data_IF_324037911247
#
_entry.id   IF_324037911247
#
_cell.length_a   1.000
_cell.length_b   1.000
_cell.length_c   1.000
_cell.angle_alpha   90.00
_cell.angle_beta   90.00
_cell.angle_gamma   90.00
#
_symmetry.space_group_name_H-M   'P 1'
#
loop_
_entity.id
_entity.type
_entity.pdbx_description
1 polymer ?
#
# COMPACT_ATOMS: atom_id res chain seq x y z
N UNK A 1 1.81 -7.80 -8.28
CA UNK A 1 1.80 -6.84 -6.31
C UNK A 1 1.70 -8.16 -6.04
N UNK A 2 2.25 -8.32 -4.94
CA UNK A 2 1.58 -9.21 -3.44
C UNK A 2 1.11 -8.42 -2.23
N UNK A 3 -0.26 -8.94 -1.95
CA UNK A 3 -0.20 -8.42 -0.36
C UNK A 3 -0.14 -9.08 0.66
N UNK A 4 0.90 -8.90 1.46
CA UNK A 4 1.68 -9.58 2.45
C UNK A 4 0.51 -9.87 3.43
N UNK A 5 0.17 -11.02 3.85
CA UNK A 5 -0.76 -10.99 5.48
C UNK A 5 0.52 -10.25 6.79
N UNK A 6 0.44 -9.10 6.60
CA UNK A 6 0.99 -8.34 7.90
C UNK A 6 0.24 -7.11 8.09
N UNK A 7 0.65 -7.00 10.00
CA UNK A 7 -0.56 -5.97 10.24
C UNK A 7 0.58 -4.57 9.30
N UNK A 8 -0.47 -3.26 9.44
CA UNK A 8 0.11 -1.66 9.19
C UNK A 8 0.99 -1.28 10.02
N UNK A 9 0.96 -1.45 10.92
CA UNK A 9 2.34 -1.23 12.08
C UNK A 9 3.39 -1.70 11.70
N UNK A 10 3.29 -3.12 11.43
CA UNK A 10 4.25 -3.91 11.90
C UNK A 10 5.18 -3.06 9.60
N UNK A 11 4.54 -3.05 8.87
CA UNK A 11 4.64 -3.00 7.68
C UNK A 11 5.51 -1.41 7.41
N UNK A 12 4.45 -1.05 8.32
CA UNK A 12 5.38 0.60 8.59
C UNK A 12 7.16 0.87 9.63
N UNK A 13 6.83 -0.13 10.46
CA UNK A 13 8.03 -0.50 11.34
C UNK A 13 9.24 -1.03 10.00
N UNK A 14 8.87 -1.48 9.28
CA UNK A 14 9.37 -2.19 8.59
C UNK A 14 10.16 -1.24 7.34
N UNK A 15 8.82 0.02 6.94
CA UNK A 15 8.97 1.00 5.72
C UNK A 15 8.62 2.39 6.35
N UNK A 16 9.82 2.36 7.29
CA UNK A 16 9.78 4.13 7.70
C UNK A 16 9.55 5.28 6.89
N UNK A 17 9.78 5.37 5.94
CA UNK A 17 9.43 6.13 4.80
C UNK A 17 7.81 6.21 4.16
N UNK A 18 6.95 5.13 4.50
CA UNK A 18 5.66 5.32 4.38
C UNK A 18 5.32 5.31 4.97
N UNK A 19 4.11 6.48 5.17
CA UNK A 19 3.02 6.90 5.71
C UNK A 19 1.32 6.48 5.52
N UNK A 20 0.49 6.84 6.01
CA UNK A 20 -1.08 6.77 5.86
C UNK A 20 -1.28 8.17 5.65
N UNK A 21 -1.70 7.76 4.30
CA UNK A 21 -2.32 8.77 3.37
C UNK A 21 -3.64 9.26 3.49
N UNK A 22 -4.34 10.27 3.97
CA UNK A 22 -6.01 10.57 3.53
C UNK A 22 -6.02 11.01 2.54
N UNK A 23 -7.18 10.73 1.66
CA UNK A 23 -7.69 11.17 0.08
C UNK A 23 -9.11 10.62 0.53
N UNK A 24 -10.02 11.77 -0.30
CA UNK A 24 -11.31 11.57 -0.82
C UNK A 24 -11.82 10.73 -2.14
N UNK A 25 -12.66 10.14 -1.79
CA UNK A 25 -12.92 9.66 -3.18
C UNK A 25 -13.71 10.58 -4.21
N UNK A 26 -13.21 10.87 -5.54
CA UNK A 26 -14.27 12.08 -6.41
C UNK A 26 -15.44 11.96 -6.64
N UNK A 27 -15.75 10.29 -6.47
CA UNK A 27 -17.40 9.94 -6.86
C UNK A 27 -18.08 10.29 -5.57
N UNK A 28 -17.55 10.05 -4.11
CA UNK A 28 -18.64 9.85 -3.58
C UNK A 28 -18.20 10.52 -2.20
N UNK A 29 -17.48 11.39 -2.28
CA UNK A 29 -16.78 11.93 -1.22
C UNK A 29 -16.21 11.20 0.01
N UNK A 30 -16.10 9.69 -0.12
CA UNK A 30 -15.76 9.22 1.04
C UNK A 30 -14.52 9.15 0.89
N UNK A 31 -13.99 9.35 2.65
CA UNK A 31 -12.48 9.36 2.57
C UNK A 31 -11.93 8.05 3.07
N UNK A 32 -10.82 7.96 2.19
CA UNK A 32 -9.94 6.61 2.20
C UNK A 32 -8.73 6.23 2.66
N UNK A 33 -8.29 5.62 3.29
CA UNK A 33 -6.93 5.99 3.50
C UNK A 33 -5.93 4.39 3.14
N UNK A 34 -4.85 5.24 3.17
CA UNK A 34 -3.39 3.76 2.16
C UNK A 34 -3.21 3.01 3.63
N UNK A 35 -3.99 1.85 4.06
CA UNK A 35 -4.04 1.11 5.25
C UNK A 35 -3.13 -0.26 4.46
N UNK A 36 -3.46 -0.58 3.50
CA UNK A 36 -3.28 -1.96 2.75
C UNK A 36 -1.74 -2.03 2.34
N UNK A 37 -0.77 -3.20 3.05
CA UNK A 37 0.60 -3.18 2.82
C UNK A 37 0.58 -4.16 1.36
N UNK A 38 1.11 -3.51 0.69
CA UNK A 38 1.31 -3.82 -0.94
C UNK A 38 3.19 -3.99 -1.17
N UNK A 39 3.24 -5.49 -1.92
CA UNK A 39 5.06 -5.08 -2.53
C UNK A 39 4.95 -5.24 -4.28
N UNK A 40 5.67 -4.86 -4.62
CA UNK A 40 6.25 -5.89 -6.33
C UNK A 40 7.56 -5.69 -6.08
N UNK A 41 8.05 -6.50 -7.28
CA UNK A 41 9.53 -6.92 -7.23
C UNK A 41 10.16 -5.39 -6.83
N UNK A 42 9.84 -3.87 -7.73
CA UNK A 42 10.54 -3.14 -7.52
C UNK A 42 10.28 -2.38 -6.38
N UNK A 43 9.22 -2.35 -5.62
CA UNK A 43 9.07 -1.15 -5.05
C UNK A 43 7.96 -1.94 -3.47
N UNK A 44 7.81 -1.00 -2.75
CA UNK A 44 6.74 -1.54 -1.18
C UNK A 44 5.85 -0.49 -0.91
N UNK A 45 5.16 -0.55 -0.89
CA UNK A 45 4.14 0.88 -0.61
C UNK A 45 2.67 0.24 0.39
N UNK A 46 1.78 1.46 0.43
CA UNK A 46 0.50 1.01 1.25
C UNK A 46 -0.45 1.91 0.08
N UNK A 47 -1.66 1.25 -0.12
CA UNK A 47 -2.99 1.18 -0.62
C UNK A 47 -4.18 1.27 0.14
N UNK A 48 -5.26 1.98 -0.65
CA UNK A 48 -6.29 2.15 0.35
C UNK A 48 -7.04 1.04 -0.06
N UNK A 49 -8.30 0.42 0.76
CA UNK A 49 -9.03 -0.53 0.16
C UNK A 49 -10.12 0.32 -1.15
N UNK A 50 -10.85 -0.79 -1.70
CA UNK A 50 -11.97 -0.11 -2.36
C UNK A 50 -12.82 0.55 -1.98
N UNK A 51 -13.04 1.67 -2.32
CA UNK A 51 -13.95 2.49 -2.14
C UNK A 51 -15.74 1.74 -1.88
N UNK A 52 -16.37 2.41 -1.38
CA UNK A 52 -17.76 1.24 -0.72
C UNK A 52 -18.83 1.85 -2.15
N UNK A 53 -18.19 2.66 -2.90
CA UNK A 53 -19.52 3.27 -4.17
C UNK A 53 -19.08 2.42 -5.18
N UNK A 54 -17.36 1.57 -5.34
CA UNK A 54 -17.64 0.84 -5.99
C UNK A 54 -17.50 1.81 -7.18
N UNK A 55 -17.42 2.86 -7.69
CA UNK A 55 -16.51 3.48 -9.01
C UNK A 55 -15.41 4.54 -8.50
N UNK A 56 -14.79 3.93 -7.25
CA UNK A 56 -13.64 4.78 -7.31
C UNK A 56 -12.80 3.75 -8.02
N UNK A 57 -12.04 3.92 -9.39
CA UNK A 57 -11.09 2.87 -9.79
C UNK A 57 -9.43 3.18 -9.17
N UNK A 58 -9.14 4.51 -8.67
CA UNK A 58 -8.47 4.93 -8.53
C UNK A 58 -8.18 4.85 -6.83
N UNK A 59 -6.81 3.51 -6.71
CA UNK A 59 -6.31 3.40 -5.40
C UNK A 59 -5.18 4.54 -4.98
N UNK A 60 -5.85 5.13 -3.88
CA UNK A 60 -4.82 6.44 -3.60
C UNK A 60 -3.65 5.06 -2.36
N UNK A 61 -2.33 5.88 -2.96
CA UNK A 61 -0.73 4.62 -2.87
C UNK A 61 0.01 5.40 -2.44
N UNK A 62 0.82 5.18 -1.30
CA UNK A 62 2.27 5.45 -1.42
C UNK A 62 2.63 4.51 -1.84
N UNK A 63 4.54 5.24 -2.12
CA UNK A 63 5.03 3.92 -2.73
C UNK A 63 6.54 4.47 -1.79
N UNK A 64 7.75 3.46 -1.61
CA UNK A 64 9.20 3.73 -1.67
C UNK A 64 9.71 3.09 -3.13
N UNK A 65 10.69 4.14 -3.53
CA UNK A 65 11.10 3.42 -4.64
C UNK A 65 12.20 2.58 -4.80
N UNK A 66 13.03 2.04 -5.50
CA UNK A 66 13.26 0.35 -5.90
C UNK A 66 14.74 0.90 -4.82
N UNK A 67 14.63 0.28 -3.59
CA UNK A 67 15.44 -0.17 -2.55
C UNK A 67 15.50 -1.88 -2.73
N UNK A 68 17.08 -2.38 -2.74
CA UNK A 68 17.50 -3.51 -1.99
C UNK A 68 16.62 -4.29 -1.31
N UNK A 69 16.24 -3.57 -0.47
CA UNK A 69 15.44 -4.20 0.89
C UNK A 69 14.12 -4.66 0.28
N UNK A 70 13.36 -3.74 -1.05
CA UNK A 70 11.81 -4.04 -1.39
C UNK A 70 12.50 -5.27 -2.65
N UNK A 71 13.34 -5.92 -3.10
CA UNK A 71 13.83 -6.56 -3.90
C UNK A 71 13.48 -7.83 -2.66
N UNK A 72 14.28 -8.11 -1.64
CA UNK A 72 14.46 -9.18 -0.35
C UNK A 72 13.30 -9.34 0.11
N UNK A 73 12.40 -8.81 0.18
CA UNK A 73 11.02 -8.94 1.01
C UNK A 73 10.19 -9.45 -0.61
N UNK A 74 10.59 -9.14 -1.55
CA UNK A 74 9.16 -9.46 -2.17
C UNK A 74 9.96 -11.27 -2.41
N UNK A 75 11.30 -11.20 -2.40
CA UNK A 75 11.28 -12.96 -2.46
C UNK A 75 10.48 -13.65 -1.33
N UNK A 76 10.97 -13.10 -0.54
CA UNK A 76 10.85 -13.24 1.15
C UNK A 76 9.09 -13.71 1.16
N UNK A 77 8.33 -13.02 0.10
CA UNK A 77 6.75 -12.77 0.21
C UNK A 77 6.09 -13.88 -0.57
N UNK A 78 6.84 -14.02 -1.45
CA UNK A 78 6.33 -14.58 -2.76
C UNK A 78 6.85 -16.09 -2.67
N UNK A 79 7.56 -16.87 -1.46
CA UNK A 79 7.81 -18.59 -1.22
C UNK A 79 6.67 -19.00 -0.25
#
# INVERSE_FOLDING_TARGET
MIFPDVSLMNWLKRWSCLSVIEDQCDACGETLFTTIPFITKDYAGLTAPQCSCGKNKQTVSVTVTRTQKAIDDWYFFRD
#
